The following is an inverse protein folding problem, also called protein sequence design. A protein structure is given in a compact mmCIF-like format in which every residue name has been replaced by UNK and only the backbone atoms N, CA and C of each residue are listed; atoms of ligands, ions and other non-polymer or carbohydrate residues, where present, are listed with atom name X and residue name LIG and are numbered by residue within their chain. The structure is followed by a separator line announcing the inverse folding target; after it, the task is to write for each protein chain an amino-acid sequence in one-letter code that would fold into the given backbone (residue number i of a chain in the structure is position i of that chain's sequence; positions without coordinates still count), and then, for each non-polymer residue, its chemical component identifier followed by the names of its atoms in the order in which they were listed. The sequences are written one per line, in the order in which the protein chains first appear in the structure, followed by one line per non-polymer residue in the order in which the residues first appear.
data_IF_930448595413
#
_entry.id   IF_930448595413
#
_cell.length_a   1.000
_cell.length_b   1.000
_cell.length_c   1.000
_cell.angle_alpha   90.00
_cell.angle_beta   90.00
_cell.angle_gamma   90.00
#
_symmetry.space_group_name_H-M   'P 1'
#
loop_
_entity.id
_entity.type
_entity.pdbx_description
1 polymer ?
#
# COMPACT_ATOMS: atom_id res chain seq x y z
N UNK A 1 15.06 -31.74 19.36
CA UNK A 1 13.20 -31.33 18.72
C UNK A 1 13.39 -29.61 18.10
N UNK A 2 13.24 -29.93 17.01
CA UNK A 2 12.50 -28.24 16.26
C UNK A 2 12.17 -27.58 16.77
N UNK A 3 12.87 -26.00 17.01
CA UNK A 3 12.01 -24.95 18.02
C UNK A 3 10.38 -24.80 17.13
N UNK A 4 9.49 -24.71 17.94
CA UNK A 4 7.67 -23.81 17.55
C UNK A 4 8.30 -22.73 18.32
N UNK A 5 7.35 -21.93 17.07
CA UNK A 5 7.59 -20.57 17.34
C UNK A 5 5.86 -20.09 17.57
N UNK A 6 5.83 -18.86 18.77
CA UNK A 6 4.83 -18.61 18.98
C UNK A 6 3.75 -17.77 17.69
N UNK A 7 4.96 -17.60 16.92
CA UNK A 7 4.38 -16.46 16.30
C UNK A 7 5.57 -16.31 14.91
N UNK A 8 4.99 -16.15 13.77
CA UNK A 8 6.14 -16.03 12.09
C UNK A 8 4.80 -14.54 11.76
N UNK A 9 6.15 -13.25 11.58
CA UNK A 9 5.39 -12.39 11.04
C UNK A 9 6.26 -12.13 9.49
N UNK A 10 5.62 -12.05 8.89
CA UNK A 10 5.73 -12.11 7.28
C UNK A 10 5.72 -10.65 6.82
N UNK A 11 6.37 -9.98 6.42
CA UNK A 11 6.66 -8.51 5.77
C UNK A 11 7.25 -7.59 7.01
N UNK A 12 8.18 -6.39 6.76
CA UNK A 12 8.40 -5.22 7.29
C UNK A 12 8.08 -3.77 6.87
N UNK A 13 6.55 -3.81 6.59
CA UNK A 13 5.96 -2.67 6.10
C UNK A 13 5.53 -2.41 7.64
N UNK A 14 5.06 -0.49 7.85
CA UNK A 14 4.16 -0.32 9.05
C UNK A 14 3.28 -1.47 9.74
N UNK A 15 2.92 -2.01 9.26
CA UNK A 15 2.13 -3.09 10.02
C UNK A 15 2.76 -4.14 10.30
N UNK A 16 3.59 -5.03 9.50
CA UNK A 16 4.68 -5.99 10.04
C UNK A 16 5.47 -5.65 11.58
N UNK A 17 6.53 -4.25 11.31
CA UNK A 17 6.83 -3.67 12.46
C UNK A 17 5.97 -3.20 13.66
N UNK A 18 4.82 -2.63 13.45
CA UNK A 18 4.12 -2.63 14.83
C UNK A 18 3.58 -3.94 15.74
N UNK A 19 2.81 -4.60 14.58
CA UNK A 19 3.05 -6.36 15.09
C UNK A 19 4.68 -7.01 15.75
N UNK A 20 5.65 -6.73 15.32
CA UNK A 20 6.77 -6.68 15.76
C UNK A 20 6.80 -6.33 17.21
N UNK A 21 6.75 -5.03 17.09
CA UNK A 21 7.31 -4.65 18.47
C UNK A 21 5.96 -4.99 19.68
N UNK A 22 4.65 -5.33 19.41
CA UNK A 22 3.70 -5.88 20.36
C UNK A 22 3.68 -7.25 20.23
N UNK A 23 4.61 -8.32 19.54
CA UNK A 23 4.77 -9.53 19.94
C UNK A 23 6.07 -9.66 21.26
N UNK A 24 7.17 -8.33 20.60
CA UNK A 24 7.91 -8.03 22.00
C UNK A 24 7.45 -7.93 23.18
N UNK A 25 6.69 -7.15 23.30
CA UNK A 25 5.88 -6.57 24.28
C UNK A 25 4.93 -7.37 25.35
N UNK A 26 4.47 -8.52 24.41
CA UNK A 26 3.57 -9.56 24.77
C UNK A 26 4.67 -10.81 25.12
N UNK A 27 5.92 -10.58 24.72
CA UNK A 27 6.76 -11.63 25.13
C UNK A 27 6.76 -13.21 24.52
N UNK A 28 5.59 -13.17 22.87
CA UNK A 28 5.89 -14.38 22.19
C UNK A 28 7.36 -14.74 21.54
N UNK A 29 7.66 -15.85 21.61
CA UNK A 29 8.44 -16.35 20.83
C UNK A 29 8.49 -15.74 19.07
N UNK A 30 8.96 -15.05 18.87
CA UNK A 30 8.21 -14.52 17.58
C UNK A 30 9.50 -14.57 16.39
N UNK A 31 9.48 -15.04 15.20
CA UNK A 31 10.32 -14.78 13.96
C UNK A 31 9.75 -13.59 13.26
N UNK A 32 10.41 -12.98 13.04
CA UNK A 32 10.00 -11.75 11.66
C UNK A 32 10.57 -11.98 10.56
N UNK A 33 10.31 -12.00 9.14
CA UNK A 33 10.78 -12.61 8.22
C UNK A 33 10.53 -11.07 7.39
N UNK A 34 11.23 -10.59 6.54
CA UNK A 34 11.21 -9.70 5.36
C UNK A 34 12.01 -9.86 4.46
N UNK A 35 12.30 -9.84 2.82
CA UNK A 35 12.91 -10.34 1.64
C UNK A 35 13.71 -8.57 1.49
N UNK A 36 13.01 -7.93 1.53
CA UNK A 36 14.47 -6.74 1.55
C UNK A 36 14.84 -6.23 2.69
N UNK A 37 14.94 -7.03 3.78
CA UNK A 37 16.04 -6.74 4.98
C UNK A 37 15.75 -5.64 5.87
N UNK A 38 15.18 -4.68 5.05
CA UNK A 38 14.67 -3.19 5.79
C UNK A 38 13.68 -2.67 5.89
N UNK A 39 12.97 -2.35 7.38
CA UNK A 39 11.62 -1.71 7.90
C UNK A 39 11.12 -0.60 7.48
N UNK A 40 9.80 -0.54 6.90
CA UNK A 40 9.30 0.34 6.63
C UNK A 40 8.58 0.20 5.37
N UNK A 41 8.66 -0.80 4.26
CA UNK A 41 8.04 -1.09 2.98
C UNK A 41 7.91 -0.18 1.98
N UNK A 42 6.60 -0.10 1.61
CA UNK A 42 6.22 0.86 0.78
C UNK A 42 6.53 2.38 1.41
N UNK A 43 6.38 2.91 2.51
CA UNK A 43 6.88 4.14 2.69
C UNK A 43 8.44 5.07 2.47
N UNK A 44 9.24 4.01 2.19
CA UNK A 44 10.41 4.84 2.22
C UNK A 44 10.52 4.50 0.64
N UNK A 45 9.82 4.57 -0.46
CA UNK A 45 9.56 4.75 -1.45
C UNK A 45 9.04 6.30 -1.50
N UNK A 46 8.65 6.93 -0.34
CA UNK A 46 8.19 8.00 -0.38
C UNK A 46 8.67 9.75 0.08
N UNK A 47 8.74 10.31 -0.49
CA UNK A 47 9.77 12.16 -0.34
C UNK A 47 9.56 12.14 0.73
N UNK A 48 8.30 12.30 1.81
CA UNK A 48 7.70 12.98 2.38
C UNK A 48 6.45 12.51 3.17
N UNK A 49 6.39 12.39 4.54
CA UNK A 49 5.36 12.05 5.30
C UNK A 49 4.53 12.78 6.30
N UNK A 50 3.32 13.23 5.81
CA UNK A 50 2.78 14.60 6.86
C UNK A 50 1.58 13.98 7.23
N UNK A 51 1.31 12.99 7.38
CA UNK A 51 0.00 12.75 8.33
C UNK A 51 0.41 11.59 8.78
N UNK A 52 1.38 11.17 9.55
CA UNK A 52 1.66 10.54 10.17
C UNK A 52 1.88 11.21 11.97
N UNK A 53 0.74 11.04 12.97
CA UNK A 53 0.78 12.17 13.86
C UNK A 53 1.84 11.84 14.71
N UNK A 54 3.01 13.05 15.19
CA UNK A 54 3.87 12.93 15.99
C UNK A 54 5.22 12.91 15.23
N UNK A 55 5.16 13.16 13.76
CA UNK A 55 6.60 12.92 12.96
C UNK A 55 6.05 13.53 11.62
N UNK A 56 5.59 14.96 11.78
CA UNK A 56 5.65 15.75 10.40
C UNK A 56 6.33 16.21 9.81
N UNK A 57 6.37 16.37 7.88
CA UNK A 57 7.32 16.06 7.00
C UNK A 57 8.77 15.33 7.22
N UNK A 58 8.68 14.65 8.19
CA UNK A 58 8.99 12.95 7.76
C UNK A 58 9.69 12.46 6.84
N UNK A 59 10.66 12.36 6.27
CA UNK A 59 11.09 11.52 4.64
C UNK A 59 10.55 9.63 5.63
N UNK A 60 10.15 9.16 4.25
CA UNK A 60 9.22 7.96 4.28
C UNK A 60 10.84 7.01 4.60
N UNK A 61 12.08 7.52 4.22
CA UNK A 61 13.38 6.54 4.57
C UNK A 61 13.50 6.73 6.53
N UNK A 62 13.21 8.06 6.78
CA UNK A 62 13.75 8.56 7.97
C UNK A 62 12.74 7.66 9.07
N UNK A 63 10.85 7.57 8.32
CA UNK A 63 9.83 7.18 9.38
C UNK A 63 10.21 5.44 9.19
N UNK A 64 10.53 5.22 8.30
CA UNK A 64 10.96 3.59 8.00
C UNK A 64 12.39 3.24 8.69
N UNK A 65 13.10 3.78 9.02
CA UNK A 65 14.12 3.70 9.79
C UNK A 65 14.01 4.01 11.50
N UNK A 66 13.04 4.99 11.82
CA UNK A 66 12.59 5.15 12.97
C UNK A 66 12.04 3.77 13.49
N UNK A 67 10.56 3.41 12.71
CA UNK A 67 10.15 2.16 13.21
C UNK A 67 10.94 1.21 13.37
N UNK A 68 12.10 0.70 12.60
CA UNK A 68 13.07 -0.34 12.89
C UNK A 68 13.97 -0.22 13.80
N UNK A 69 14.28 0.59 14.25
CA UNK A 69 15.20 1.15 15.43
C UNK A 69 14.34 1.12 16.91
N UNK A 70 12.50 1.57 16.58
CA UNK A 70 12.45 0.60 17.55
C UNK A 70 11.69 -0.71 17.57
N UNK A 71 11.72 -1.55 16.88
CA UNK A 71 11.67 -2.79 16.74
C UNK A 71 12.84 -3.54 17.51
N UNK A 72 14.10 -2.90 16.98
CA UNK A 72 15.29 -3.57 17.54
C UNK A 72 15.48 -3.30 18.84
N UNK A 73 15.50 -1.63 19.51
CA UNK A 73 15.09 -2.09 20.84
C UNK A 73 14.55 -3.01 22.07
N UNK A 74 13.60 -3.69 21.20
CA UNK A 74 12.45 -4.64 22.09
C UNK A 74 13.43 -5.99 21.50
N UNK A 75 14.54 -5.85 21.40
CA UNK A 75 15.33 -6.80 20.86
C UNK A 75 14.31 -7.90 19.17
N UNK A 76 13.82 -7.49 18.31
CA UNK A 76 13.17 -8.05 17.17
C UNK A 76 13.90 -7.27 16.22
N UNK A 77 14.08 -8.08 15.40
CA UNK A 77 14.97 -7.56 13.79
C UNK A 77 14.64 -8.29 12.43
N UNK A 78 13.96 -7.98 11.25
CA UNK A 78 13.92 -8.98 10.68
C UNK A 78 14.99 -9.79 9.93
N UNK A 79 14.40 -10.93 9.56
CA UNK A 79 15.31 -12.01 9.42
C UNK A 79 15.08 -12.08 8.07
N UNK A 80 16.49 -11.78 7.59
CA UNK A 80 16.39 -11.32 6.03
C UNK A 80 16.36 -12.25 4.78
N UNK A 81 15.11 -12.99 5.06
CA UNK A 81 14.88 -13.93 4.43
C UNK A 81 13.60 -14.22 3.12
N UNK A 82 13.36 -15.07 2.10
CA UNK A 82 11.93 -14.84 1.42
C UNK A 82 11.45 -15.60 1.59
N UNK A 83 9.71 -15.81 1.98
CA UNK A 83 9.28 -16.89 1.88
C UNK A 83 8.44 -17.11 0.58
N UNK A 84 8.32 -18.61 0.64
CA UNK A 84 8.56 -18.86 -0.36
C UNK A 84 6.88 -20.02 -0.34
N UNK A 85 6.32 -20.06 0.67
CA UNK A 85 5.11 -20.78 1.16
C UNK A 85 4.66 -21.03 2.81
N UNK A 86 3.74 -21.41 2.27
CA UNK A 86 2.51 -21.34 4.27
C UNK A 86 1.89 -22.88 4.01
N UNK A 87 2.10 -23.46 4.55
CA UNK A 87 1.25 -25.14 4.85
C UNK A 87 0.55 -25.03 6.00
N UNK A 88 -0.98 -25.25 6.12
CA UNK A 88 -2.10 -25.03 7.17
C UNK A 88 -1.50 -26.73 7.58
N UNK A 89 -0.85 -27.04 9.19
CA UNK A 89 -0.69 -28.61 9.39
C UNK A 89 -1.71 -28.61 10.38
N UNK A 90 -2.49 -28.12 10.70
CA UNK A 90 -3.68 -28.03 11.75
C UNK A 90 -3.29 -26.34 13.12
N UNK A 91 -2.52 -27.57 13.94
CA UNK A 91 -2.11 -26.69 15.14
C UNK A 91 -0.99 -25.97 15.13
N UNK A 92 -0.54 -26.16 13.72
CA UNK A 92 0.83 -25.66 13.45
C UNK A 92 0.94 -24.96 12.08
N UNK A 93 1.22 -23.98 11.73
CA UNK A 93 1.77 -23.62 10.61
C UNK A 93 3.34 -24.16 10.03
N UNK A 94 3.43 -24.17 8.58
CA UNK A 94 4.73 -24.14 8.08
C UNK A 94 4.89 -23.37 7.51
N UNK A 95 6.12 -22.13 7.71
CA UNK A 95 6.82 -21.23 6.85
C UNK A 95 7.61 -21.78 6.47
N UNK A 96 8.02 -21.73 4.49
CA UNK A 96 9.38 -22.31 4.27
C UNK A 96 10.19 -21.01 3.80
N UNK A 97 11.23 -20.78 3.75
CA UNK A 97 11.67 -19.65 3.28
C UNK A 97 12.83 -20.56 2.53
N UNK A 98 13.55 -19.34 1.14
CA UNK A 98 14.79 -19.65 0.83
C UNK A 98 16.30 -20.64 1.35
N UNK A 99 15.86 -19.72 3.16
CA UNK A 99 17.08 -20.40 3.99
C UNK A 99 16.46 -21.36 4.79
N UNK A 100 15.19 -21.02 5.07
CA UNK A 100 15.15 -21.46 6.34
C UNK A 100 13.23 -22.05 6.60
N UNK A 101 13.45 -23.28 6.93
CA UNK A 101 11.74 -23.36 7.88
C UNK A 101 11.51 -23.16 9.15
N UNK A 102 10.46 -22.31 9.23
CA UNK A 102 9.76 -22.41 10.40
C UNK A 102 8.72 -22.94 10.95
N UNK A 103 8.30 -24.10 11.85
CA UNK A 103 6.73 -23.88 12.35
C UNK A 103 6.90 -23.17 13.65
N UNK A 104 5.78 -22.77 13.22
CA UNK A 104 4.58 -21.84 14.59
C UNK A 104 3.43 -21.97 14.51
N UNK A 105 2.55 -21.93 15.65
CA UNK A 105 1.70 -21.73 16.00
C UNK A 105 0.71 -20.92 15.22
N UNK A 106 1.18 -19.89 14.74
CA UNK A 106 0.66 -18.30 14.39
C UNK A 106 1.18 -17.84 13.29
N UNK A 107 0.53 -17.02 12.18
CA UNK A 107 1.27 -16.35 11.31
C UNK A 107 0.46 -15.14 11.27
N UNK A 108 1.32 -13.98 11.04
CA UNK A 108 1.04 -12.66 10.15
C UNK A 108 1.32 -11.97 9.22
N UNK A 109 0.12 -12.24 8.46
CA UNK A 109 1.03 -11.80 7.54
C UNK A 109 0.29 -10.15 7.10
N UNK A 110 1.63 -9.33 6.26
CA UNK A 110 1.55 -8.06 6.45
C UNK A 110 2.40 -7.25 5.70
N UNK A 111 2.12 -8.27 3.92
CA UNK A 111 3.13 -8.05 2.77
C UNK A 111 2.59 -6.66 2.06
N UNK A 112 1.57 -6.14 2.85
CA UNK A 112 0.98 -4.93 2.44
C UNK A 112 0.08 -5.26 0.73
N UNK A 113 0.01 -4.02 -0.03
CA UNK A 113 -0.30 -3.83 -1.63
C UNK A 113 0.68 -3.35 -2.58
N UNK A 114 0.80 -3.56 -3.82
CA UNK A 114 1.78 -2.53 -4.81
C UNK A 114 0.67 -1.80 -5.37
N UNK A 115 1.00 -0.96 -6.24
CA UNK A 115 0.38 0.00 -6.53
C UNK A 115 0.43 -0.50 -8.52
N UNK A 116 -0.86 -0.68 -9.02
CA UNK A 116 -0.43 -0.69 -10.46
C UNK A 116 -0.15 0.10 -11.32
N UNK A 117 1.09 -0.41 -12.05
CA UNK A 117 1.90 1.12 -12.78
C UNK A 117 0.98 0.61 -14.14
N UNK A 118 1.54 1.65 -15.38
CA UNK A 118 0.76 2.02 -16.51
C UNK A 118 1.76 1.39 -17.50
N UNK A 119 3.21 1.27 -16.75
CA UNK A 119 4.31 0.67 -17.81
C UNK A 119 4.61 1.46 -18.79
N UNK A 120 4.55 2.77 -18.58
CA UNK A 120 4.68 4.19 -19.88
C UNK A 120 5.96 4.73 -19.39
N UNK A 121 6.88 5.24 -20.61
CA UNK A 121 7.97 6.10 -19.65
C UNK A 121 8.02 7.01 -19.08
N UNK A 122 8.69 7.49 -18.38
CA UNK A 122 8.97 8.25 -17.36
C UNK A 122 8.05 7.86 -16.06
N UNK A 123 7.48 7.13 -16.07
CA UNK A 123 6.58 6.25 -14.81
C UNK A 123 7.78 6.27 -13.55
N UNK A 124 8.69 5.57 -13.97
CA UNK A 124 9.37 5.34 -12.95
C UNK A 124 10.45 5.88 -12.63
N UNK A 125 11.17 6.54 -13.93
CA UNK A 125 12.11 7.56 -13.81
C UNK A 125 11.82 9.09 -13.32
N UNK A 126 10.65 9.20 -12.81
CA UNK A 126 10.03 10.54 -12.07
C UNK A 126 9.20 10.42 -10.92
N UNK A 127 9.22 8.98 -10.27
CA UNK A 127 8.54 8.69 -9.23
C UNK A 127 9.46 9.05 -7.94
N UNK A 128 8.48 9.77 -7.26
CA UNK A 128 8.80 10.51 -6.20
C UNK A 128 9.52 12.74 -6.82
N UNK A 129 9.18 12.53 -8.05
CA UNK A 129 10.08 13.88 -8.39
C UNK A 129 8.80 14.21 -9.76
N UNK A 130 7.47 14.27 -8.78
CA UNK A 130 6.09 14.76 -9.67
C UNK A 130 5.23 13.51 -9.81
N UNK A 131 5.75 12.12 -9.99
CA UNK A 131 5.05 11.03 -10.13
C UNK A 131 4.37 10.38 -8.87
N UNK A 132 3.51 10.30 -8.40
CA UNK A 132 2.25 9.50 -7.47
C UNK A 132 1.60 8.79 -7.48
N UNK A 133 1.84 7.82 -6.85
CA UNK A 133 0.46 7.15 -6.38
C UNK A 133 -0.50 7.39 -5.40
N UNK A 134 -0.58 8.45 -4.50
CA UNK A 134 -1.04 9.04 -3.29
C UNK A 134 -1.44 10.39 -3.46
N UNK A 135 -2.40 11.16 -4.17
CA UNK A 135 -3.27 12.16 -3.77
C UNK A 135 -3.03 12.79 -2.12
N UNK A 136 -3.47 12.11 -1.55
CA UNK A 136 -3.54 12.65 0.25
C UNK A 136 -2.00 12.17 0.58
N UNK A 137 -1.39 12.05 0.16
CA UNK A 137 0.43 12.11 0.85
C UNK A 137 0.86 12.93 0.24
N UNK A 138 0.82 13.41 -1.69
CA UNK A 138 2.01 14.02 -1.99
C UNK A 138 1.15 15.31 -2.38
N UNK A 139 -0.38 15.43 -2.48
CA UNK A 139 -1.22 16.40 -3.15
C UNK A 139 -0.57 17.96 -2.48
N UNK A 140 -0.19 17.48 -1.35
CA UNK A 140 -0.15 19.35 -0.79
C UNK A 140 1.00 19.91 -1.47
N UNK A 141 2.37 19.30 -1.89
CA UNK A 141 3.58 19.69 -2.59
C UNK A 141 3.44 20.34 -3.96
N UNK A 142 1.75 20.15 -4.89
CA UNK A 142 1.63 20.60 -5.43
C UNK A 142 0.25 21.80 -5.67
N UNK A 143 0.35 22.10 -4.27
CA UNK A 143 -0.88 23.68 -4.37
C UNK A 143 -0.38 24.95 -5.23
N UNK A 144 -1.36 25.32 -6.09
CA UNK A 144 -1.43 26.08 -6.63
C UNK A 144 -0.71 25.89 -7.84
N UNK A 145 -0.38 24.79 -8.36
CA UNK A 145 -0.11 23.69 -9.40
C UNK A 145 -1.03 23.45 -10.57
N UNK A 146 -0.54 22.91 -11.62
CA UNK A 146 -1.49 21.97 -12.47
C UNK A 146 -0.99 20.41 -12.28
N UNK A 147 -2.02 19.21 -11.99
CA UNK A 147 -1.94 18.44 -11.91
C UNK A 147 -2.71 17.25 -12.62
N UNK A 148 -2.12 15.99 -12.72
CA UNK A 148 -3.05 14.94 -13.71
C UNK A 148 -3.01 13.89 -12.71
N UNK A 149 -4.19 13.51 -13.07
CA UNK A 149 -4.76 12.25 -12.17
C UNK A 149 -5.11 11.15 -13.33
N UNK A 150 -4.94 9.67 -13.48
CA UNK A 150 -5.06 9.00 -14.34
C UNK A 150 -5.69 7.90 -13.91
N UNK A 151 -7.06 7.68 -14.29
CA UNK A 151 -7.99 6.88 -13.86
C UNK A 151 -9.29 7.08 -14.27
N UNK A 152 -10.60 6.41 -13.06
CA UNK A 152 -11.41 6.38 -13.44
C UNK A 152 -12.68 5.83 -12.74
N UNK A 153 -12.11 4.85 -11.20
CA UNK A 153 -12.59 4.66 -10.41
C UNK A 153 -13.03 5.47 -8.98
N UNK A 154 -13.33 5.07 -8.41
CA UNK A 154 -13.55 5.89 -6.76
C UNK A 154 -12.36 6.46 -6.36
N UNK A 155 -11.31 5.91 -6.08
CA UNK A 155 -10.13 6.46 -6.23
C UNK A 155 -9.30 7.70 -6.72
N UNK A 156 -9.92 7.65 -8.30
CA UNK A 156 -9.46 8.80 -9.17
C UNK A 156 -10.33 9.10 -8.95
N UNK A 157 -11.56 9.76 -8.85
CA UNK A 157 -12.53 10.84 -8.79
C UNK A 157 -12.34 11.49 -7.26
N UNK A 158 -12.39 10.95 -6.10
CA UNK A 158 -11.61 11.34 -4.79
C UNK A 158 -10.36 12.02 -4.82
N UNK A 159 -9.25 11.38 -5.73
CA UNK A 159 -7.97 12.18 -6.09
C UNK A 159 -8.03 13.26 -6.29
N UNK A 160 -9.05 13.43 -7.62
CA UNK A 160 -9.13 14.71 -8.63
C UNK A 160 -10.10 15.32 -7.37
N UNK A 161 -11.04 15.15 -6.68
CA UNK A 161 -11.68 15.82 -5.89
C UNK A 161 -10.54 16.79 -4.64
N UNK A 162 -10.09 15.61 -4.17
CA UNK A 162 -8.70 16.06 -3.53
C UNK A 162 -7.69 17.40 -3.77
N UNK A 163 -7.73 16.91 -5.12
CA UNK A 163 -6.34 17.90 -5.40
C UNK A 163 -6.94 18.89 -5.63
N UNK A 164 -8.40 19.00 -6.36
CA UNK A 164 -8.69 20.31 -7.01
C UNK A 164 -9.23 21.62 -5.69
N UNK A 165 -9.22 21.19 -4.49
CA UNK A 165 -9.04 22.03 -2.97
C UNK A 165 -8.33 22.95 -3.10
N UNK A 166 -7.03 22.78 -3.99
CA UNK A 166 -5.29 22.97 -3.62
C UNK A 166 -4.89 23.20 -4.50
N UNK A 167 -4.81 22.72 -6.16
CA UNK A 167 -4.45 22.93 -7.11
C UNK A 167 -5.27 23.99 -7.93
N UNK A 168 -4.39 24.46 -8.76
CA UNK A 168 -4.76 25.90 -9.59
C UNK A 168 -5.56 24.91 -10.92
N UNK A 169 -4.86 23.61 -11.60
CA UNK A 169 -5.63 22.57 -12.43
C UNK A 169 -5.43 21.54 -11.96
N UNK A 170 -6.36 20.37 -12.54
CA UNK A 170 -6.52 19.35 -12.23
C UNK A 170 -7.37 18.62 -13.57
N UNK A 171 -6.52 17.68 -14.01
CA UNK A 171 -6.60 17.26 -15.24
C UNK A 171 -7.46 15.52 -15.40
N UNK A 172 -8.40 15.11 -15.40
CA UNK A 172 -8.73 13.52 -14.82
C UNK A 172 -8.84 12.99 -16.35
N UNK A 173 -7.37 12.14 -16.57
CA UNK A 173 -7.14 11.49 -18.12
C UNK A 173 -8.30 9.95 -17.61
N UNK A 174 -8.82 9.60 -18.34
CA UNK A 174 -9.62 8.01 -18.54
C UNK A 174 -9.82 8.00 -19.99
N UNK A 175 -9.69 6.49 -19.77
CA UNK A 175 -9.18 5.67 -21.39
C UNK A 175 -10.85 5.31 -21.68
N UNK A 176 -11.77 5.74 -21.00
CA UNK A 176 -13.61 5.48 -21.38
C UNK A 176 -14.00 6.78 -21.62
N UNK A 177 -15.42 7.30 -22.25
CA UNK A 177 -16.05 8.28 -22.27
C UNK A 177 -16.97 7.97 -20.84
N UNK A 178 -16.81 7.41 -20.07
CA UNK A 178 -17.58 7.01 -18.97
C UNK A 178 -16.69 6.72 -17.72
N UNK A 179 -17.07 7.41 -16.36
CA UNK A 179 -16.44 7.20 -15.54
C UNK A 179 -17.37 5.85 -14.47
N UNK A 180 -16.40 4.92 -14.26
CA UNK A 180 -16.72 3.81 -13.22
C UNK A 180 -16.97 3.96 -11.77
N UNK A 181 -16.78 5.39 -11.20
CA UNK A 181 -16.96 5.48 -9.68
C UNK A 181 -18.46 5.74 -9.45
N UNK A 182 -19.04 6.06 -8.31
CA UNK A 182 -19.89 5.93 -7.88
C UNK A 182 -20.81 7.12 -8.26
N UNK A 183 -22.59 6.93 -8.42
CA UNK A 183 -22.63 8.48 -8.81
C UNK A 183 -22.57 10.07 -8.20
N UNK A 184 -22.20 9.44 -6.65
CA UNK A 184 -22.65 10.22 -6.02
C UNK A 184 -21.20 11.04 -5.91
N UNK A 185 -19.73 10.03 -6.06
CA UNK A 185 -18.46 10.61 -6.91
C UNK A 185 -18.35 11.51 -8.10
N UNK A 186 -18.96 10.93 -9.02
CA UNK A 186 -19.15 11.34 -10.16
C UNK A 186 -19.77 12.72 -10.11
N UNK A 187 -20.90 13.27 -9.28
CA UNK A 187 -21.64 14.75 -9.01
C UNK A 187 -20.75 15.37 -8.68
N UNK A 188 -19.92 14.85 -7.49
CA UNK A 188 -19.23 16.02 -6.83
C UNK A 188 -17.97 16.75 -7.57
N UNK A 189 -17.32 15.33 -8.45
CA UNK A 189 -16.17 15.74 -9.51
C UNK A 189 -17.05 16.81 -10.20
N UNK A 190 -18.00 17.10 -10.91
CA UNK A 190 -18.48 17.57 -12.21
C UNK A 190 -18.85 19.09 -11.43
N UNK A 191 -19.02 19.35 -9.82
CA UNK A 191 -18.82 20.30 -9.47
C UNK A 191 -17.44 21.46 -9.22
N UNK A 192 -16.14 20.50 -9.09
CA UNK A 192 -15.16 21.07 -9.11
C UNK A 192 -14.76 21.80 -10.35
N UNK A 193 -14.76 23.16 -10.65
CA UNK A 193 -14.83 23.90 -11.61
C UNK A 193 -13.39 23.69 -12.41
N UNK A 194 -12.46 23.69 -11.27
CA UNK A 194 -10.87 23.47 -11.84
C UNK A 194 -10.67 22.01 -12.18
N UNK A 195 -11.39 21.35 -12.70
CA UNK A 195 -11.45 20.21 -12.70
C UNK A 195 -11.46 19.83 -14.61
N UNK A 196 -10.70 19.08 -14.94
CA UNK A 196 -10.70 18.75 -16.65
C UNK A 196 -10.77 17.43 -17.26
N UNK A 197 -12.25 17.32 -17.42
CA UNK A 197 -12.29 15.38 -17.76
C UNK A 197 -11.54 15.19 -19.32
N UNK A 198 -10.31 14.64 -19.33
CA UNK A 198 -9.95 14.43 -20.94
C UNK A 198 -10.40 12.42 -20.93
N UNK A 199 -11.20 12.83 -21.78
CA UNK A 199 -11.85 10.63 -21.82
C UNK A 199 -11.38 10.14 -23.62
N UNK A 200 -11.57 9.30 -23.21
CA UNK A 200 -11.12 8.24 -24.24
C UNK A 200 -9.62 8.62 -24.60
N UNK A 201 -8.30 8.78 -23.45
CA UNK A 201 -7.31 9.08 -23.32
C UNK A 201 -6.73 8.13 -23.04
N UNK A 202 -5.16 7.12 -23.70
CA UNK A 202 -4.72 6.71 -22.81
C UNK A 202 -3.26 7.68 -22.45
N UNK A 203 -2.79 7.31 -21.78
CA UNK A 203 -1.28 7.96 -20.88
C UNK A 203 -0.27 7.06 -22.03
N UNK A 204 0.68 8.14 -22.85
CA UNK A 204 1.61 7.44 -23.07
C UNK A 204 3.26 7.68 -23.13
N UNK A 205 3.35 8.76 -22.45
CA UNK A 205 4.50 9.16 -21.67
C UNK A 205 4.56 10.07 -20.81
N UNK A 206 5.12 10.19 -19.76
CA UNK A 206 5.12 11.29 -18.35
C UNK A 206 6.67 11.83 -19.04
N UNK A 207 6.94 13.25 -19.11
CA UNK A 207 7.79 13.91 -19.58
C UNK A 207 8.64 15.08 -18.70
N UNK A 208 9.52 14.93 -19.15
CA UNK A 208 10.43 15.43 -17.94
C UNK A 208 11.91 15.76 -17.58
N UNK A 209 12.69 16.04 -16.60
CA UNK A 209 14.32 16.07 -16.95
C UNK A 209 14.17 15.35 -15.54
N UNK A 210 14.24 16.48 -14.41
CA UNK A 210 14.61 16.27 -12.83
C UNK A 210 13.56 16.06 -12.40
N UNK A 211 12.22 16.68 -12.92
CA UNK A 211 11.12 16.74 -12.32
C UNK A 211 9.82 16.78 -13.66
N UNK A 212 8.57 16.29 -13.13
CA UNK A 212 7.81 15.76 -14.35
C UNK A 212 6.97 17.67 -14.94
N UNK A 213 7.09 17.23 -16.02
CA UNK A 213 6.72 18.61 -17.13
C UNK A 213 5.32 18.57 -17.45
N UNK A 214 5.56 17.40 -18.11
CA UNK A 214 3.94 17.10 -19.22
C UNK A 214 3.45 15.71 -19.21
N UNK A 215 2.13 15.19 -19.27
CA UNK A 215 1.89 14.54 -19.47
C UNK A 215 1.19 14.28 -21.28
N UNK A 216 2.12 12.88 -22.04
CA UNK A 216 1.44 13.01 -23.31
C UNK A 216 0.63 12.30 -23.49
N UNK A 217 -0.68 12.18 -23.87
CA UNK A 217 -1.70 10.91 -24.09
C UNK A 217 -2.57 11.38 -25.15
N UNK A 218 -2.85 10.23 -25.92
CA UNK A 218 -3.57 9.79 -26.93
C UNK A 218 -4.74 9.11 -26.87
N UNK A 219 -5.63 10.10 -27.79
CA UNK A 219 -6.95 9.49 -27.98
C UNK A 219 -7.24 8.66 -28.95
N UNK A 220 -8.00 7.60 -28.04
CA UNK A 220 -8.53 6.31 -28.72
C UNK A 220 -9.08 6.56 -29.60
N UNK A 221 -9.88 7.78 -29.95
CA UNK A 221 -11.46 7.44 -30.97
C UNK A 221 -10.47 8.08 -32.16
N UNK A 222 -10.25 9.68 -32.10
CA UNK A 222 -9.58 10.72 -32.85
C UNK A 222 -8.03 9.96 -33.55
N UNK A 223 -7.02 9.31 -32.72
CA UNK A 223 -5.79 8.86 -32.68
C UNK A 223 -4.98 9.97 -32.28
N UNK A 224 -5.59 11.13 -32.02
CA UNK A 224 -4.58 12.52 -31.43
C UNK A 224 -4.17 12.95 -30.77
N UNK A 225 -2.50 12.64 -30.37
CA UNK A 225 -1.87 13.29 -29.06
C UNK A 225 -2.07 14.45 -28.71
N UNK A 226 -2.56 14.73 -27.40
CA UNK A 226 -2.53 15.91 -26.95
C UNK A 226 -1.12 16.02 -25.82
N UNK A 227 -0.39 17.13 -25.78
CA UNK A 227 0.82 17.18 -24.21
C UNK A 227 -0.31 17.84 -23.37
N UNK A 228 -0.14 17.61 -22.10
CA UNK A 228 -0.71 17.82 -21.03
C UNK A 228 0.38 18.57 -19.95
N UNK A 229 0.42 20.18 -20.13
CA UNK A 229 1.42 20.72 -19.41
C UNK A 229 1.09 20.49 -17.56
N UNK A 230 1.72 19.90 -16.97
CA UNK A 230 1.46 19.79 -15.61
C UNK A 230 2.84 19.69 -14.41
N UNK A 231 2.47 20.00 -13.42
CA UNK A 231 3.98 19.79 -12.45
C UNK A 231 3.56 18.58 -11.69
N UNK A 232 2.37 17.37 -11.94
CA UNK A 232 2.56 16.38 -11.32
C UNK A 232 1.50 15.38 -11.68
N UNK A 233 1.79 13.92 -11.79
CA UNK A 233 0.90 13.12 -12.88
C UNK A 233 0.82 12.19 -11.11
N UNK A 234 -0.82 12.13 -11.13
CA UNK A 234 -1.42 10.84 -10.23
C UNK A 234 -1.96 9.63 -10.56
N UNK A 235 -1.19 8.57 -10.00
CA UNK A 235 -1.65 7.11 -11.30
C UNK A 235 -2.69 6.55 -9.86
N UNK A 236 -3.78 6.40 -10.59
CA UNK A 236 -5.07 5.85 -9.42
C UNK A 236 -5.64 4.88 -10.03
N UNK A 237 -4.99 3.77 -11.10
CA UNK A 237 -5.38 2.80 -11.46
C UNK A 237 -5.54 1.29 -10.62
N UNK A 238 -5.82 1.83 -9.47
CA UNK A 238 -5.91 0.39 -8.84
C UNK A 238 -4.41 0.15 -8.06
N UNK A 239 -4.62 -0.75 -7.18
CA UNK A 239 -3.82 -1.71 -5.99
C UNK A 239 -3.82 -3.04 -6.34
N UNK A 240 -2.96 -3.43 -6.47
CA UNK A 240 -2.97 -4.95 -6.09
C UNK A 240 -2.07 -5.79 -4.84
N UNK A 241 -3.06 -6.67 -4.06
CA UNK A 241 -2.80 -7.26 -2.65
C UNK A 241 -1.87 -8.14 -3.14
N UNK A 242 -0.91 -7.73 -2.01
CA UNK A 242 0.56 -9.19 -2.09
C UNK A 242 0.17 -10.60 -1.52
N UNK A 243 -0.98 -10.84 -1.73
CA UNK A 243 -1.62 -12.07 -1.84
C UNK A 243 -1.33 -13.25 -2.12
N UNK A 244 -0.67 -13.46 -3.07
CA UNK A 244 0.27 -14.63 -4.10
C UNK A 244 0.63 -15.71 -3.52
N UNK A 245 1.35 -15.24 -2.03
CA UNK A 245 1.53 -16.77 -0.50
C UNK A 245 0.65 -17.61 -0.25
N UNK A 246 -0.84 -16.68 -0.40
CA UNK A 246 -1.70 -17.50 0.34
C UNK A 246 -3.31 -17.27 -0.21
N UNK A 247 -3.56 -16.66 -1.52
CA UNK A 247 -4.29 -16.93 -2.51
C UNK A 247 -5.32 -18.46 -2.33
N UNK A 248 -4.49 -19.44 -2.12
CA UNK A 248 -5.42 -20.89 -2.31
C UNK A 248 -5.71 -20.77 -0.85
N UNK A 249 -5.25 -20.16 0.29
CA UNK A 249 -5.40 -21.08 1.46
C UNK A 249 -6.15 -20.26 2.67
N UNK A 250 -6.41 -18.75 2.32
CA UNK A 250 -7.27 -17.69 3.16
C UNK A 250 -8.62 -17.17 2.08
N UNK A 251 -9.32 -17.28 2.47
CA UNK A 251 -10.62 -16.31 1.45
C UNK A 251 -10.11 -15.09 1.43
N UNK A 252 -10.23 -14.39 -0.05
CA UNK A 252 -10.04 -13.19 -0.53
C UNK A 252 -11.19 -12.89 -1.50
N UNK A 253 -11.16 -11.43 -1.57
CA UNK A 253 -12.26 -10.82 -2.46
C UNK A 253 -12.23 -10.78 -3.58
N UNK A 254 -13.36 -10.27 -4.55
CA UNK A 254 -12.69 -10.05 -6.07
C UNK A 254 -11.69 -9.68 -6.48
N UNK A 255 -10.88 -8.63 -5.62
CA UNK A 255 -10.07 -7.50 -5.65
C UNK A 255 -8.95 -8.73 -5.78
N UNK A 256 -9.10 -9.53 -5.07
CA UNK A 256 -7.40 -10.36 -4.04
C UNK A 256 -7.29 -10.38 -2.84
N UNK A 257 -8.11 -8.86 -1.89
CA UNK A 257 -7.46 -8.90 -0.69
C UNK A 257 -8.07 -9.85 0.14
N UNK A 258 -7.48 -9.94 1.19
CA UNK A 258 -8.17 -10.81 1.94
C UNK A 258 -8.69 -10.45 3.07
N UNK A 259 -9.93 -11.51 3.25
CA UNK A 259 -10.85 -10.95 4.00
C UNK A 259 -10.79 -11.05 5.47
N UNK A 260 -10.80 -10.12 5.80
CA UNK A 260 -10.10 -10.00 7.47
C UNK A 260 -11.01 -8.76 7.96
N UNK A 261 -11.30 -8.66 9.34
CA UNK A 261 -11.69 -7.26 10.17
C UNK A 261 -10.48 -6.74 10.81
N UNK A 262 -11.19 -6.10 12.02
CA UNK A 262 -10.30 -5.18 12.08
C UNK A 262 -9.22 -6.04 13.05
N UNK A 263 -9.33 -7.03 13.76
CA UNK A 263 -8.98 -7.97 14.65
C UNK A 263 -7.61 -8.71 13.53
N UNK A 264 -7.61 -8.49 12.35
CA UNK A 264 -7.05 -9.31 11.14
C UNK A 264 -7.03 -10.96 11.51
N UNK A 265 -8.06 -11.39 11.52
CA UNK A 265 -8.67 -12.76 11.97
C UNK A 265 -8.66 -12.99 10.44
N UNK A 266 -8.37 -14.13 9.56
CA UNK A 266 -9.35 -14.43 8.45
C UNK A 266 -9.68 -16.40 8.60
N UNK A 267 -10.07 -16.22 7.10
CA UNK A 267 -11.34 -17.51 7.61
C UNK A 267 -10.19 -19.03 7.72
N UNK A 268 -9.15 -19.19 8.02
CA UNK A 268 -7.77 -20.09 8.12
C UNK A 268 -7.19 -19.65 9.93
N UNK A 269 -8.07 -20.37 11.22
CA UNK A 269 -7.91 -20.58 12.44
C UNK A 269 -5.66 -20.45 12.54
N UNK A 270 -5.19 -19.16 13.29
CA UNK A 270 -4.07 -19.18 13.23
C UNK A 270 -3.25 -18.32 12.87
N UNK A 271 -4.17 -17.67 11.14
CA UNK A 271 -3.22 -17.05 10.05
C UNK A 271 -4.49 -15.70 10.07
N UNK A 272 -3.34 -14.71 10.53
CA UNK A 272 -3.68 -13.21 10.69
C UNK A 272 -3.55 -12.42 9.47
N UNK A 273 -4.07 -11.75 9.53
CA UNK A 273 -3.87 -10.45 8.30
C UNK A 273 -3.53 -9.19 8.87
N UNK A 274 -2.80 -8.27 8.23
CA UNK A 274 -2.75 -6.77 9.02
C UNK A 274 -2.06 -5.70 7.63
N UNK A 275 -2.57 -4.92 7.98
CA UNK A 275 -2.00 -3.94 6.67
C UNK A 275 -2.88 -3.91 5.05
N UNK A 276 -2.58 -3.40 4.23
CA UNK A 276 -3.29 -3.07 3.24
C UNK A 276 -3.43 -4.41 2.28
N UNK A 277 -3.00 -5.42 2.54
CA UNK A 277 -3.39 -6.93 1.70
C UNK A 277 -5.17 -7.31 2.35
N UNK A 278 -5.32 -6.54 3.17
CA UNK A 278 -6.41 -7.09 4.31
C UNK A 278 -7.85 -5.86 3.09
N UNK A 279 -8.73 -6.42 3.20
CA UNK A 279 -10.21 -5.47 3.44
C UNK A 279 -10.55 -4.70 4.32
N UNK A 280 -10.65 -3.01 3.45
CA UNK A 280 -10.36 -2.08 4.76
C UNK A 280 -10.58 -0.66 3.44
N UNK A 281 -11.25 0.42 4.25
CA UNK A 281 -11.05 1.41 3.62
C UNK A 281 -10.13 2.35 3.32
N UNK A 282 -9.91 2.62 4.54
CA UNK A 282 -8.29 3.55 4.54
C UNK A 282 -7.25 2.73 4.36
N UNK A 283 -6.51 3.00 3.58
CA UNK A 283 -4.83 2.53 3.34
C UNK A 283 -3.65 3.52 3.41
N UNK A 284 -3.48 3.93 4.40
CA UNK A 284 -2.54 4.60 5.23
C UNK A 284 -1.24 3.72 6.43
N UNK A 285 -0.33 4.67 6.15
CA UNK A 285 0.88 4.13 7.21
C UNK A 285 0.19 4.38 9.09
N UNK A 286 -1.02 5.03 9.02
CA UNK A 286 -1.50 5.00 10.71
C UNK A 286 -2.46 3.76 11.04
N UNK A 287 -3.08 3.42 9.96
CA UNK A 287 -4.14 2.54 9.70
C UNK A 287 -3.40 1.06 9.80
N UNK A 288 -2.19 0.86 8.93
CA UNK A 288 -1.33 -0.29 8.58
C UNK A 288 -0.67 -0.48 10.25
N UNK A 289 -0.21 0.59 11.02
CA UNK A 289 0.20 0.10 12.32
C UNK A 289 -0.37 -0.41 13.09
N UNK A 290 -2.29 -0.37 13.50
CA UNK A 290 -2.84 0.06 14.16
C UNK A 290 -3.65 -1.73 13.59
N UNK A 291 -3.43 -2.42 12.69
CA UNK A 291 -3.89 -3.43 11.86
C UNK A 291 -2.94 -4.28 12.72
N UNK A 292 -1.55 -3.85 12.76
CA UNK A 292 -0.42 -5.19 13.13
C UNK A 292 -0.47 -5.09 14.82
N UNK A 293 -0.94 -3.99 15.29
CA UNK A 293 -1.25 -4.23 17.03
C UNK A 293 -2.05 -4.82 17.58
N UNK A 294 -3.32 -4.90 16.58
CA UNK A 294 -4.88 -6.16 16.57
C UNK A 294 -4.81 -6.92 16.30
N UNK A 295 -3.67 -7.69 15.30
CA UNK A 295 -3.13 -8.79 15.10
C UNK A 295 -2.39 -9.05 16.53
N UNK A 296 -1.86 -8.73 16.75
CA UNK A 296 -0.85 -9.28 17.83
C UNK A 296 -1.81 -9.83 18.85
N UNK A 297 -2.86 -8.54 19.02
CA UNK A 297 -3.54 -9.21 20.29
C UNK A 297 -4.69 -10.18 20.04
N UNK A 298 -4.94 -10.21 18.81
CA UNK A 298 -5.63 -11.74 18.38
C UNK A 298 -4.82 -12.79 18.13
N UNK A 299 -3.69 -12.92 17.73
CA UNK A 299 -3.11 -13.85 18.38
C UNK A 299 -2.94 -14.25 19.80
N UNK A 300 -2.89 -13.13 20.51
CA UNK A 300 -2.53 -13.83 22.04
C UNK A 300 -4.09 -14.11 22.43
N UNK A 301 -4.89 -14.11 22.07
CA UNK A 301 -6.50 -14.95 22.39
C UNK A 301 -6.28 -15.60 21.97
N UNK A 302 -5.80 -16.37 20.55
CA UNK A 302 -6.25 -17.44 20.07
C UNK A 302 -5.01 -18.57 20.49
N UNK A 303 -3.85 -18.32 20.70
CA UNK A 303 -2.42 -18.72 21.88
C UNK A 303 -3.39 -19.17 22.94
N UNK A 304 -4.38 -18.42 23.85
CA UNK A 304 -4.94 -19.01 24.91
C UNK A 304 -6.15 -20.47 25.08
N UNK A 305 -6.35 -20.28 23.92
CA UNK A 305 -7.64 -21.08 23.00
C UNK A 305 -7.07 -22.61 22.95
N UNK A 306 -5.79 -22.65 22.47
CA UNK A 306 -4.86 -24.39 22.13
C UNK A 306 -4.26 -24.34 22.94
#
# INVERSE_FOLDING_TARGET
MTEIYDLVIIGAGPAGVSAAIYASRAMLNTVWVDNKCMPGGQITDTYEVDNYPGMPGVTGMDLGEAFGAHAEKLGLSPACDEVLSIEDAGKEKIVRTRKNTYRTKTVILALGASHRKLGIPGEEELGGAGVSYCATCDGAFFRGRTTVVIGGGNVACEDAIFLSRMCEKVYLVHRRDELRADKILQERLFECENVELVWNSDPVEIQGEDMVKALLVKNKVSGEERRIEADGVFIAVGTIPNTWLVKDLVETDDYGYIVAGEEGITSVPGIFAAGDLRTKALRQVVTAVSDGANAVTAVQEYLLRI
#
